data_IF_509701475640
#
_entry.id   IF_509701475640
#
_cell.length_a   1.000
_cell.length_b   1.000
_cell.length_c   1.000
_cell.angle_alpha   90.00
_cell.angle_beta   90.00
_cell.angle_gamma   90.00
#
_symmetry.space_group_name_H-M   'P 1'
#
loop_
_entity.id
_entity.type
_entity.pdbx_description
1 polymer ?
#
# COMPACT_ATOMS: atom_id res chain seq x y z
N UNK A 1 4.54 -11.08 0.98
CA UNK A 1 4.36 -11.97 -0.35
C UNK A 1 2.61 -12.75 -0.33
N UNK A 2 2.80 -14.04 0.82
CA UNK A 2 1.19 -14.44 1.12
C UNK A 2 0.06 -13.68 1.57
N UNK A 3 0.27 -13.03 1.82
CA UNK A 3 -1.46 -11.93 1.98
C UNK A 3 -1.68 -11.00 0.53
N UNK A 4 -0.48 -10.75 -0.34
CA UNK A 4 -0.81 -10.48 -1.56
C UNK A 4 -1.21 -11.40 -2.35
N UNK A 5 -1.12 -12.75 -1.86
CA UNK A 5 -1.25 -13.79 -3.16
C UNK A 5 -2.38 -14.22 -2.65
N UNK A 6 -2.78 -14.17 -1.89
CA UNK A 6 -4.27 -14.31 -1.05
C UNK A 6 -5.49 -13.59 -1.46
N UNK A 7 -4.95 -12.22 -2.19
CA UNK A 7 -5.99 -11.38 -2.90
C UNK A 7 -6.30 -10.22 -1.13
N UNK A 8 -5.90 -10.46 -0.38
CA UNK A 8 -6.16 -9.48 1.14
C UNK A 8 -5.31 -8.41 1.08
N UNK A 9 -4.40 -7.95 0.00
CA UNK A 9 -3.56 -6.50 0.39
C UNK A 9 -4.22 -5.27 -0.78
N UNK A 10 -4.05 -4.12 0.06
CA UNK A 10 -4.66 -3.15 -0.71
C UNK A 10 -3.69 -1.85 -0.34
N UNK A 11 -3.24 -1.36 -1.46
CA UNK A 11 -2.93 0.19 -1.67
C UNK A 11 -3.82 1.34 -1.91
N UNK A 12 -4.06 2.01 -0.85
CA UNK A 12 -4.95 3.49 -1.50
C UNK A 12 -6.05 2.72 -1.95
N UNK A 13 -6.68 2.02 -1.09
CA UNK A 13 -8.30 0.89 -1.62
C UNK A 13 -8.10 0.66 -2.62
N UNK A 14 -7.04 -0.03 -3.55
CA UNK A 14 -6.80 -0.56 -4.47
C UNK A 14 -6.38 -1.71 -4.73
N UNK A 15 -6.96 -2.91 -5.00
CA UNK A 15 -6.05 -4.52 -4.63
C UNK A 15 -4.90 -4.50 -5.26
N UNK A 16 -3.85 -4.91 -4.55
CA UNK A 16 -2.42 -5.30 -4.87
C UNK A 16 -2.49 -6.59 -5.57
N UNK A 17 -2.47 -7.16 -6.70
CA UNK A 17 -2.26 -8.42 -7.47
C UNK A 17 -1.17 -9.05 -7.92
N UNK A 18 -0.28 -8.25 -7.65
CA UNK A 18 1.38 -8.88 -7.85
C UNK A 18 2.36 -8.75 -6.95
N UNK A 19 2.58 -9.53 -6.09
CA UNK A 19 4.10 -9.01 -4.73
C UNK A 19 5.22 -8.52 -5.01
N UNK A 20 4.71 -8.46 -6.77
CA UNK A 20 6.25 -7.55 -7.33
C UNK A 20 5.53 -6.22 -7.59
N UNK A 21 4.86 -5.55 -6.83
CA UNK A 21 4.04 -4.74 -7.32
C UNK A 21 5.08 -3.22 -6.07
N UNK A 22 5.10 -2.22 -7.29
CA UNK A 22 6.01 -1.02 -6.46
C UNK A 22 4.98 -0.10 -6.31
N UNK A 23 5.23 0.73 -5.03
CA UNK A 23 4.47 1.93 -5.18
C UNK A 23 5.00 3.41 -5.56
N UNK A 24 4.51 3.49 -7.05
CA UNK A 24 4.45 4.70 -7.95
C UNK A 24 4.42 5.98 -6.69
N UNK A 25 5.03 7.04 -7.32
CA UNK A 25 5.16 8.68 -6.69
C UNK A 25 3.51 8.91 -6.77
N UNK A 26 2.88 8.78 -7.64
CA UNK A 26 1.71 8.95 -7.88
C UNK A 26 0.48 8.18 -7.34
N UNK A 27 0.74 7.75 -6.37
CA UNK A 27 0.26 6.79 -5.60
C UNK A 27 0.69 7.52 -4.21
N UNK A 28 1.46 8.09 -3.97
CA UNK A 28 1.70 8.75 -2.50
C UNK A 28 0.42 9.87 -2.59
N UNK A 29 0.11 10.14 -1.44
CA UNK A 29 -1.13 10.89 -1.32
C UNK A 29 -0.06 12.24 -0.45
N UNK A 30 -0.29 13.07 -1.69
CA UNK A 30 0.44 14.41 -1.21
C UNK A 30 1.94 13.90 -0.76
N UNK A 31 2.37 13.17 -1.51
CA UNK A 31 3.99 13.01 -1.23
C UNK A 31 4.03 13.03 -0.05
N UNK A 32 3.51 12.31 1.07
CA UNK A 32 3.57 12.67 2.18
C UNK A 32 3.14 11.12 2.85
N UNK A 33 2.27 10.26 2.54
CA UNK A 33 1.61 9.00 3.23
C UNK A 33 1.08 7.52 1.60
N UNK A 34 0.96 6.65 2.04
CA UNK A 34 0.30 6.03 1.23
C UNK A 34 -0.71 5.05 2.41
N UNK A 35 -2.18 5.04 1.99
CA UNK A 35 -2.90 3.77 2.95
C UNK A 35 -2.74 2.62 2.78
N UNK A 36 -2.38 1.45 3.49
CA UNK A 36 -2.56 -0.13 2.97
C UNK A 36 -3.31 -0.44 4.06
N UNK A 37 -4.04 -1.37 3.22
CA UNK A 37 -5.19 -2.30 4.11
C UNK A 37 -5.28 -3.44 3.94
N UNK A 38 -4.98 -4.23 4.67
CA UNK A 38 -5.23 -5.79 5.15
C UNK A 38 -6.36 -6.28 5.00
N UNK A 39 -7.09 -7.33 4.61
CA UNK A 39 -8.23 -7.40 4.42
C UNK A 39 -9.08 -6.43 5.00
N UNK A 40 -10.43 -6.79 5.23
CA UNK A 40 -11.54 -5.54 5.71
C UNK A 40 -11.49 -4.18 6.48
N UNK A 41 -10.94 -4.76 7.29
CA UNK A 41 -10.66 -3.83 8.78
C UNK A 41 -9.70 -3.10 8.99
N UNK A 42 -8.46 -3.79 8.64
CA UNK A 42 -7.00 -3.67 9.21
C UNK A 42 -6.60 -2.80 8.19
N UNK A 43 -6.05 -1.15 8.43
CA UNK A 43 -5.98 0.12 7.69
C UNK A 43 -4.37 0.87 8.60
N UNK A 44 -3.72 0.67 7.67
CA UNK A 44 -2.21 0.69 8.31
C UNK A 44 -2.06 2.74 7.43
N UNK A 45 -1.59 3.51 7.82
CA UNK A 45 -1.05 4.60 7.04
C UNK A 45 0.48 4.50 7.22
N UNK A 46 1.09 4.40 6.23
CA UNK A 46 2.58 4.17 5.72
C UNK A 46 3.45 5.58 5.65
N UNK A 47 3.85 6.83 6.73
CA UNK A 47 4.15 8.08 5.88
C UNK A 47 5.81 7.79 5.67
N UNK A 48 5.86 8.26 4.37
CA UNK A 48 7.04 8.52 3.90
C UNK A 48 7.60 9.16 4.36
N UNK A 49 8.93 9.87 4.96
CA UNK A 49 10.11 10.27 5.45
C UNK A 49 11.19 10.17 4.41
N UNK A 50 11.23 10.91 3.58
CA UNK A 50 12.27 11.59 2.69
C UNK A 50 13.90 11.51 3.89
N UNK A 51 15.07 10.69 4.18
CA UNK A 51 15.54 11.35 4.75
C UNK A 51 16.88 11.02 3.67
N UNK A 52 17.16 12.21 3.52
CA UNK A 52 18.25 12.99 2.74
C UNK A 52 19.51 13.28 3.65
#
# INVERSE_FOLDING_TARGET
RRLIKAGGVYINNVRVDSDAAVIEASQVIEGRAVLVRVGKRNYHVLHISDSV
#
